data_IF_252080380135
#
_entry.id   IF_252080380135
#
_cell.length_a   1.000
_cell.length_b   1.000
_cell.length_c   1.000
_cell.angle_alpha   90.00
_cell.angle_beta   90.00
_cell.angle_gamma   90.00
#
_symmetry.space_group_name_H-M   'P 1'
#
loop_
_entity.id
_entity.type
_entity.pdbx_description
1 polymer ?
#
# COMPACT_ATOMS: atom_id res chain seq x y z
N UNK A 1 18.82 -6.78 12.80
CA UNK A 1 20.16 -7.72 11.13
C UNK A 1 20.59 -6.67 9.80
N UNK A 2 21.57 -6.70 9.68
CA UNK A 2 22.28 -5.59 8.87
C UNK A 2 21.74 -5.85 7.49
N UNK A 3 21.03 -5.06 7.01
CA UNK A 3 20.55 -5.42 5.68
C UNK A 3 21.20 -4.62 3.92
N UNK A 4 22.10 -3.57 4.92
CA UNK A 4 23.02 -3.12 3.81
C UNK A 4 24.48 -2.79 4.15
N UNK A 5 25.34 -2.60 3.07
CA UNK A 5 26.67 -2.10 3.74
C UNK A 5 27.10 -0.85 2.49
N UNK A 6 27.23 0.08 2.43
CA UNK A 6 27.72 1.36 1.42
C UNK A 6 28.68 1.75 1.68
N UNK A 7 29.70 2.25 0.91
CA UNK A 7 30.26 3.28 0.09
C UNK A 7 29.82 4.57 -0.41
N UNK A 8 29.72 5.33 0.54
CA UNK A 8 29.38 6.55 0.38
C UNK A 8 30.49 7.66 -0.33
N UNK A 9 31.67 7.59 -0.46
CA UNK A 9 32.67 8.51 -0.01
C UNK A 9 34.02 7.62 0.34
N UNK A 10 35.28 7.75 -0.17
CA UNK A 10 36.69 7.12 0.16
C UNK A 10 36.26 7.01 1.83
N UNK A 11 36.53 6.01 2.18
CA UNK A 11 36.23 5.32 3.84
C UNK A 11 35.05 5.54 4.86
N UNK A 12 33.58 6.28 3.85
CA UNK A 12 32.49 6.96 4.41
C UNK A 12 31.74 5.54 4.21
N UNK A 13 31.38 4.74 4.82
CA UNK A 13 30.72 4.18 4.82
C UNK A 13 28.90 4.27 5.98
N UNK A 14 27.43 3.69 5.00
CA UNK A 14 26.10 3.97 5.78
C UNK A 14 25.85 2.52 5.93
N UNK A 15 25.41 2.06 6.90
CA UNK A 15 25.01 0.69 7.11
C UNK A 15 23.20 1.25 7.33
N UNK A 16 22.71 0.03 6.91
CA UNK A 16 21.28 -0.02 7.01
C UNK A 16 21.16 -1.44 8.37
N UNK A 17 20.20 -0.89 8.94
CA UNK A 17 19.91 -1.95 10.17
C UNK A 17 18.57 -2.06 10.27
N UNK A 18 17.92 -3.42 9.85
CA UNK A 18 16.39 -3.67 10.38
C UNK A 18 16.73 -3.93 12.16
N UNK A 19 16.25 -3.28 12.80
CA UNK A 19 15.39 -3.33 14.29
C UNK A 19 14.11 -3.52 14.80
N UNK A 20 14.07 -4.39 14.96
CA UNK A 20 12.29 -4.58 15.67
C UNK A 20 11.89 -4.17 16.71
N UNK A 21 12.57 -3.73 17.51
CA UNK A 21 12.23 -2.62 18.80
C UNK A 21 12.07 -1.93 18.29
N UNK A 22 12.79 -0.71 17.11
CA UNK A 22 12.38 0.57 16.73
C UNK A 22 11.17 0.41 16.14
N UNK A 23 10.75 -0.77 15.43
CA UNK A 23 9.28 -0.36 14.54
C UNK A 23 8.01 0.10 15.23
N UNK A 24 8.30 -0.16 16.98
CA UNK A 24 6.98 0.71 17.32
C UNK A 24 7.69 1.93 17.97
N UNK A 25 8.44 2.33 17.80
CA UNK A 25 8.80 4.05 18.17
C UNK A 25 8.51 4.82 17.07
N UNK A 26 7.96 5.82 17.43
CA UNK A 26 7.00 6.71 16.46
C UNK A 26 7.72 7.47 15.77
N UNK A 27 9.05 7.86 15.88
CA UNK A 27 9.80 7.94 15.09
C UNK A 27 10.22 7.60 13.86
N UNK A 28 10.08 6.05 14.40
CA UNK A 28 10.51 4.79 12.89
C UNK A 28 9.42 4.23 12.77
N UNK A 29 8.28 4.53 12.44
CA UNK A 29 7.39 3.54 12.48
C UNK A 29 7.23 3.82 10.38
N UNK A 30 7.42 2.80 9.66
CA UNK A 30 7.07 2.72 8.48
C UNK A 30 5.98 2.93 7.84
N UNK A 31 6.29 4.24 6.98
CA UNK A 31 4.80 4.90 6.46
C UNK A 31 4.14 3.66 5.46
N UNK A 32 2.87 3.33 5.99
CA UNK A 32 2.40 2.05 5.03
C UNK A 32 1.70 3.20 4.30
N UNK A 33 1.59 2.82 3.00
CA UNK A 33 1.01 3.49 1.54
C UNK A 33 -0.27 3.18 1.74
N UNK A 34 -1.27 4.86 1.61
CA UNK A 34 -2.74 4.79 1.83
C UNK A 34 -3.04 4.03 0.59
N UNK A 35 -3.65 3.33 1.53
CA UNK A 35 -4.05 1.81 0.71
C UNK A 35 -5.68 2.94 -0.68
N UNK A 36 -5.02 2.41 -1.56
CA UNK A 36 -5.95 3.70 -2.60
C UNK A 36 -6.73 2.16 -3.63
N UNK A 37 -8.02 2.21 -3.05
CA UNK A 37 -8.89 1.37 -3.68
C UNK A 37 -9.29 1.89 -5.38
N UNK A 38 -8.27 1.30 -6.31
CA UNK A 38 -8.88 1.26 -7.67
C UNK A 38 -9.27 0.43 -7.64
N UNK A 39 -10.53 0.99 -8.51
CA UNK A 39 -11.56 -0.15 -9.57
C UNK A 39 -11.20 0.00 -10.60
N UNK A 40 -10.26 -1.33 -11.08
CA UNK A 40 -10.45 -1.44 -12.67
C UNK A 40 -10.87 -1.95 -13.46
N UNK A 41 -12.43 -2.08 -13.15
CA UNK A 41 -13.36 -2.45 -13.67
C UNK A 41 -14.90 -1.31 -13.80
N UNK A 42 -14.09 -0.15 -13.37
CA UNK A 42 -14.82 1.50 -13.50
C UNK A 42 -15.24 1.35 -14.72
N UNK A 43 -16.29 0.63 -15.56
CA UNK A 43 -16.88 1.05 -16.64
C UNK A 43 -17.10 2.55 -16.95
N UNK A 44 -16.78 3.21 -18.32
CA UNK A 44 -16.71 4.33 -18.27
C UNK A 44 -18.41 5.12 -18.21
N UNK A 45 -18.40 6.31 -17.56
CA UNK A 45 -19.81 6.81 -17.88
C UNK A 45 -20.45 7.30 -18.57
N UNK A 46 -20.01 6.83 -20.01
CA UNK A 46 -21.02 6.43 -21.03
C UNK A 46 -21.11 4.93 -21.59
N UNK A 47 -21.02 4.03 -21.17
CA UNK A 47 -21.09 2.93 -21.33
C UNK A 47 -22.87 2.54 -21.27
N UNK A 48 -23.76 2.68 -22.17
CA UNK A 48 -25.11 2.62 -22.39
C UNK A 48 -24.75 1.06 -22.17
N UNK A 49 -25.12 0.59 -20.91
CA UNK A 49 -25.86 -1.02 -20.37
C UNK A 49 -27.47 -0.68 -21.30
N UNK A 50 -27.97 -1.75 -22.18
CA UNK A 50 -29.16 -2.08 -22.61
C UNK A 50 -29.65 -2.93 -21.56
N UNK A 51 -30.56 -2.32 -20.27
CA UNK A 51 -31.27 -3.11 -19.68
C UNK A 51 -30.94 -3.28 -18.04
N UNK A 52 -31.60 -2.29 -17.31
CA UNK A 52 -32.30 -2.80 -15.93
C UNK A 52 -30.73 -3.41 -14.83
N UNK A 53 -30.16 -3.04 -14.19
CA UNK A 53 -31.33 -2.58 -12.80
C UNK A 53 -30.11 -1.82 -12.03
N UNK A 54 -31.12 -0.53 -11.61
CA UNK A 54 -30.58 0.75 -10.43
C UNK A 54 -30.17 -0.11 -8.99
N UNK A 55 -28.69 -0.64 -9.04
CA UNK A 55 -28.23 -1.73 -7.71
C UNK A 55 -27.31 -0.74 -6.86
N UNK A 56 -27.71 -0.36 -5.69
CA UNK A 56 -27.34 0.08 -4.72
C UNK A 56 -25.97 -0.26 -4.07
N UNK A 57 -24.90 0.54 -5.25
CA UNK A 57 -23.43 0.50 -4.39
C UNK A 57 -22.84 1.45 -3.66
N UNK A 58 -23.59 1.80 -2.49
CA UNK A 58 -23.22 2.84 -1.84
C UNK A 58 -22.89 2.76 -0.61
N UNK A 59 -23.40 1.55 -0.20
CA UNK A 59 -22.30 1.32 1.36
C UNK A 59 -21.92 -0.04 1.78
N UNK A 60 -21.08 -1.13 0.88
CA UNK A 60 -20.70 -2.12 1.25
C UNK A 60 -19.56 -1.82 1.07
N UNK A 61 -18.80 -2.08 2.75
CA UNK A 61 -16.91 -2.44 2.80
C UNK A 61 -16.93 -3.11 1.76
N UNK A 62 -15.45 -2.70 0.94
CA UNK A 62 -14.95 -3.54 -0.24
C UNK A 62 -14.58 -4.53 0.48
N UNK A 63 -14.37 -5.81 0.84
CA UNK A 63 -13.74 -6.90 1.43
C UNK A 63 -12.59 -7.13 0.93
N UNK A 64 -11.62 -6.86 1.19
CA UNK A 64 -10.19 -7.22 0.59
C UNK A 64 -9.92 -8.64 1.52
N UNK A 65 -9.34 -9.60 0.66
CA UNK A 65 -9.30 -10.40 0.66
C UNK A 65 -7.57 -10.31 1.02
N UNK A 66 -7.12 -10.92 1.86
CA UNK A 66 -5.54 -10.59 2.60
C UNK A 66 -5.05 -12.15 2.56
N UNK A 67 -4.07 -12.44 1.32
CA UNK A 67 -3.47 -13.86 1.44
C UNK A 67 -2.72 -14.49 2.91
N UNK A 68 -3.54 -15.74 2.79
CA UNK A 68 -3.55 -16.49 4.12
C UNK A 68 -2.00 -16.21 4.31
#
# INVERSE_FOLDING_TARGET
MISSITELSTCKYAITIQCPMLCKHPLFQEERPIWHTINCNALPKDYKETGKEKDQFQDKPITMIADL
#
